data_IF_684551736346
#
_entry.id   IF_684551736346
#
_cell.length_a   1.000
_cell.length_b   1.000
_cell.length_c   1.000
_cell.angle_alpha   90.00
_cell.angle_beta   90.00
_cell.angle_gamma   90.00
#
_symmetry.space_group_name_H-M   'P 1'
#
loop_
_entity.id
_entity.type
_entity.pdbx_description
1 polymer ?
#
# COMPACT_ATOMS: atom_id res chain seq x y z
N UNK A 1 18.49 1.01 -3.85
CA UNK A 1 17.45 2.25 -3.93
C UNK A 1 16.14 1.85 -4.49
N UNK A 2 15.03 2.04 -3.06
CA UNK A 2 13.64 2.09 -3.05
C UNK A 2 12.69 3.03 -4.09
N UNK A 3 12.13 3.08 -4.90
CA UNK A 3 10.87 4.48 -5.47
C UNK A 3 9.69 3.80 -4.67
N UNK A 4 9.01 4.27 -3.98
CA UNK A 4 7.68 4.00 -3.72
C UNK A 4 6.25 4.86 -4.82
N UNK A 5 5.25 4.48 -4.93
CA UNK A 5 4.34 4.85 -5.65
C UNK A 5 3.21 4.36 -5.35
N UNK A 6 2.00 4.88 -5.43
CA UNK A 6 0.71 4.35 -6.22
C UNK A 6 0.55 3.67 -6.81
N UNK A 7 -0.06 2.61 -6.64
CA UNK A 7 -0.58 1.50 -7.74
C UNK A 7 -1.76 1.25 -7.67
N UNK A 8 -2.92 2.59 -7.55
CA UNK A 8 -4.02 2.94 -8.09
C UNK A 8 -4.67 2.45 -9.28
N UNK A 9 -5.83 1.30 -9.82
CA UNK A 9 -5.63 1.39 -11.48
C UNK A 9 -6.12 2.67 -11.49
N UNK A 10 -6.45 2.43 -13.37
CA UNK A 10 -6.60 4.18 -14.24
C UNK A 10 -8.35 4.18 -13.70
N UNK A 11 -8.96 3.55 -12.96
CA UNK A 11 -10.56 3.82 -12.54
C UNK A 11 -10.46 3.71 -11.27
N UNK A 12 -9.40 3.65 -10.48
CA UNK A 12 -9.44 3.03 -8.96
C UNK A 12 -9.55 4.46 -7.53
N UNK A 13 -9.79 5.66 -7.98
CA UNK A 13 -10.05 6.50 -7.58
C UNK A 13 -9.66 7.90 -8.00
N UNK A 14 -8.60 8.76 -7.58
CA UNK A 14 -8.06 9.93 -8.37
C UNK A 14 -7.13 9.53 -9.23
N UNK A 15 -7.40 10.09 -10.33
CA UNK A 15 -6.97 10.08 -11.73
C UNK A 15 -5.43 10.29 -11.79
N UNK A 16 -5.08 11.18 -10.67
CA UNK A 16 -4.13 11.96 -10.46
C UNK A 16 -3.02 10.72 -9.86
N UNK A 17 -3.11 9.68 -9.35
CA UNK A 17 -2.36 8.73 -8.85
C UNK A 17 -1.99 7.65 -10.34
N UNK A 18 -2.80 7.50 -10.84
CA UNK A 18 -2.52 6.62 -11.89
C UNK A 18 -1.13 7.15 -13.16
N UNK A 19 -1.81 9.02 -13.29
CA UNK A 19 -0.86 9.86 -14.25
C UNK A 19 0.61 9.84 -13.42
N UNK A 20 0.42 10.01 -11.66
CA UNK A 20 1.94 10.13 -11.27
C UNK A 20 3.12 8.81 -11.52
N UNK A 21 2.26 7.59 -11.49
CA UNK A 21 2.45 6.65 -11.70
C UNK A 21 3.40 6.21 -13.36
N UNK A 22 2.66 6.80 -14.16
CA UNK A 22 3.00 6.97 -15.47
C UNK A 22 4.50 7.65 -15.86
N UNK A 23 3.99 8.92 -15.38
CA UNK A 23 4.94 10.00 -15.54
C UNK A 23 6.56 8.99 -14.75
N UNK A 24 6.26 8.65 -13.65
CA UNK A 24 7.59 7.90 -12.68
C UNK A 24 8.30 7.03 -14.06
N UNK A 25 7.53 5.85 -14.55
CA UNK A 25 7.79 4.80 -15.55
C UNK A 25 8.54 5.93 -16.69
N UNK A 26 7.57 7.18 -16.78
CA UNK A 26 8.38 7.62 -18.17
C UNK A 26 9.40 8.27 -17.77
N UNK A 27 10.08 8.55 -16.57
CA UNK A 27 11.53 9.18 -15.81
C UNK A 27 12.30 8.10 -15.89
N UNK A 28 11.95 7.02 -15.61
CA UNK A 28 13.11 5.75 -15.16
C UNK A 28 13.08 5.16 -16.77
N UNK A 29 12.42 5.26 -17.34
CA UNK A 29 12.59 4.66 -19.32
C UNK A 29 14.20 5.41 -19.44
N UNK A 30 13.99 7.10 -19.13
CA UNK A 30 14.66 7.91 -19.98
C UNK A 30 16.28 8.01 -19.29
N UNK A 31 16.46 7.89 -17.27
CA UNK A 31 16.90 7.81 -16.86
C UNK A 31 18.17 6.21 -16.77
N UNK A 32 19.17 6.70 -17.77
CA UNK A 32 20.12 6.00 -18.26
C UNK A 32 21.16 6.15 -16.61
N UNK A 33 21.17 5.14 -15.39
CA UNK A 33 21.49 4.84 -14.74
C UNK A 33 22.42 3.27 -14.43
N UNK A 34 23.71 3.22 -13.71
CA UNK A 34 24.00 1.89 -13.52
C UNK A 34 23.47 1.65 -12.00
N UNK A 35 22.70 2.54 -11.52
CA UNK A 35 22.14 2.86 -10.52
C UNK A 35 20.36 1.07 -10.48
N UNK A 36 20.71 0.11 -9.25
CA UNK A 36 19.50 -0.20 -9.27
C UNK A 36 18.32 -0.03 -8.75
N UNK A 37 16.98 0.31 -9.00
CA UNK A 37 15.98 1.17 -8.34
C UNK A 37 15.27 -0.51 -8.26
N UNK A 38 14.39 -0.53 -7.12
CA UNK A 38 12.95 -1.43 -6.98
C UNK A 38 12.20 -0.61 -6.81
N UNK A 39 10.79 -0.52 -7.28
CA UNK A 39 9.60 -0.15 -7.09
C UNK A 39 8.61 -0.76 -6.36
N UNK A 40 8.44 -0.52 -5.04
CA UNK A 40 7.40 -0.64 -4.35
C UNK A 40 6.16 0.32 -4.53
N UNK A 41 5.18 -0.60 -4.89
CA UNK A 41 3.74 -0.49 -4.98
C UNK A 41 2.82 -0.29 -4.02
N UNK A 42 1.90 0.74 -4.00
CA UNK A 42 0.68 0.69 -2.78
C UNK A 42 -0.31 1.21 -2.90
N UNK A 43 -1.47 0.56 -2.52
CA UNK A 43 -2.65 1.02 -2.66
C UNK A 43 -3.04 1.99 -2.29
N UNK A 44 -3.81 3.40 -2.44
CA UNK A 44 -4.98 4.43 -1.81
C UNK A 44 -5.71 3.77 -1.54
N UNK A 45 -6.10 3.83 -0.09
CA UNK A 45 -7.58 3.95 0.89
C UNK A 45 -8.59 3.33 -0.54
N UNK A 46 -8.88 3.98 -1.22
CA UNK A 46 -9.62 3.87 -2.18
C UNK A 46 -9.45 2.37 -2.86
N UNK A 47 -8.46 1.86 -3.17
CA UNK A 47 -8.31 0.31 -3.45
C UNK A 47 -7.53 -0.61 -2.89
N UNK A 48 -8.07 -1.65 -2.76
CA UNK A 48 -7.65 -2.77 -2.27
C UNK A 48 -6.43 -3.90 -2.62
N UNK A 49 -5.52 -4.48 -2.34
CA UNK A 49 -4.96 -5.50 -3.17
C UNK A 49 -5.10 -6.74 -2.64
N UNK A 50 -5.47 -7.61 -3.41
CA UNK A 50 -5.72 -8.98 -2.74
C UNK A 50 -4.46 -9.37 -2.36
N UNK A 51 -4.38 -10.73 -1.82
CA UNK A 51 -3.30 -11.27 -1.22
C UNK A 51 -2.06 -11.61 -2.63
N UNK A 52 -2.96 -11.94 -3.75
CA UNK A 52 -2.15 -12.27 -5.00
C UNK A 52 -1.39 -11.16 -5.56
N UNK A 53 -2.18 -10.11 -5.52
CA UNK A 53 -1.30 -8.84 -6.05
C UNK A 53 -0.45 -8.11 -5.60
N UNK A 54 0.16 -8.64 -4.12
CA UNK A 54 0.87 -8.30 -3.64
C UNK A 54 2.01 -9.33 -3.10
N UNK A 55 3.22 -9.31 -3.05
CA UNK A 55 4.33 -10.04 -2.70
C UNK A 55 5.29 -9.57 -1.42
N UNK A 56 4.75 -8.36 -0.81
CA UNK A 56 5.58 -8.20 0.24
C UNK A 56 4.34 -7.70 1.33
N UNK A 57 4.51 -8.15 3.12
CA UNK A 57 3.65 -8.11 3.66
C UNK A 57 4.08 -7.90 5.32
N UNK A 58 3.73 -5.97 5.36
CA UNK A 58 4.61 -5.55 6.41
C UNK A 58 3.85 -5.85 7.87
N UNK A 59 4.25 -6.15 8.55
CA UNK A 59 3.57 -6.58 9.87
C UNK A 59 3.34 -5.03 10.37
N UNK A 60 2.37 -4.95 10.58
CA UNK A 60 1.33 -3.48 12.16
C UNK A 60 1.18 -3.92 13.12
N UNK A 61 1.88 -3.45 14.25
CA UNK A 61 0.98 -3.23 15.40
C UNK A 61 0.43 -2.47 15.59
N UNK A 62 -0.38 -2.19 17.05
CA UNK A 62 -1.21 -1.75 17.35
C UNK A 62 -0.37 0.08 17.75
N UNK A 63 0.76 0.28 17.92
CA UNK A 63 1.41 1.16 17.92
C UNK A 63 1.97 2.15 16.69
N UNK A 64 2.43 1.14 15.44
CA UNK A 64 2.56 1.49 14.68
C UNK A 64 1.07 2.44 13.88
N UNK A 65 -0.06 1.47 13.65
CA UNK A 65 -1.71 2.21 13.66
C UNK A 65 -1.69 3.56 14.09
N UNK A 66 -1.40 3.54 15.71
CA UNK A 66 -1.61 5.06 16.68
C UNK A 66 -0.49 5.81 16.18
N UNK A 67 0.93 5.42 15.80
CA UNK A 67 1.57 6.35 15.08
C UNK A 67 1.29 6.98 14.17
N UNK A 68 0.94 6.23 13.08
CA UNK A 68 0.06 6.64 11.96
C UNK A 68 -1.05 7.44 11.70
N UNK A 69 -1.95 7.03 12.40
CA UNK A 69 -3.28 8.37 13.17
C UNK A 69 -2.82 9.28 13.68
N UNK A 70 -1.68 9.10 14.70
CA UNK A 70 -1.44 10.78 15.11
C UNK A 70 -0.46 11.98 13.95
N UNK A 71 0.24 10.86 13.22
CA UNK A 71 1.02 11.70 11.92
C UNK A 71 0.15 12.28 11.07
N UNK A 72 -0.76 11.58 10.90
CA UNK A 72 -1.86 11.52 10.08
C UNK A 72 -2.68 13.32 10.41
N UNK A 73 -3.20 12.81 11.66
CA UNK A 73 -3.93 14.00 12.11
C UNK A 73 -3.25 15.17 12.44
N UNK A 74 -1.76 15.03 12.74
CA UNK A 74 -0.97 16.40 12.64
C UNK A 74 -1.04 16.78 11.43
N UNK A 75 -0.58 16.14 10.58
CA UNK A 75 0.22 17.09 8.84
C UNK A 75 -0.89 17.03 7.92
N UNK A 76 -2.26 16.66 7.68
CA UNK A 76 -3.72 16.44 6.77
C UNK A 76 -4.41 16.98 7.40
N UNK A 77 -4.27 18.20 8.18
CA UNK A 77 -5.35 18.22 8.77
C UNK A 77 -6.72 18.59 7.99
N UNK A 78 -6.52 19.77 7.19
CA UNK A 78 -7.38 19.57 5.57
C UNK A 78 -8.47 18.41 5.20
N UNK A 79 -7.31 17.05 5.00
CA UNK A 79 -7.99 16.25 4.92
C UNK A 79 -8.77 15.60 5.76
N UNK A 80 -8.77 15.68 7.36
CA UNK A 80 -9.66 15.55 8.37
C UNK A 80 -10.93 15.59 8.39
N UNK A 81 -11.32 16.14 7.41
CA UNK A 81 -12.79 16.58 6.99
C UNK A 81 -13.27 16.70 5.51
N UNK A 82 -12.32 15.43 4.63
CA UNK A 82 -12.51 15.39 3.44
C UNK A 82 -13.87 15.54 2.67
N UNK A 83 -13.89 16.87 1.95
CA UNK A 83 -15.19 16.97 1.30
C UNK A 83 -15.53 15.79 -0.25
N UNK A 84 -15.14 15.02 -0.13
CA UNK A 84 -15.86 13.94 -1.21
C UNK A 84 -15.38 12.55 -0.14
N UNK A 85 -16.87 11.93 -0.13
CA UNK A 85 -17.01 11.30 1.59
C UNK A 85 -16.97 9.64 0.35
N UNK A 86 -15.84 8.52 1.11
CA UNK A 86 -15.61 7.07 0.51
C UNK A 86 -17.28 7.07 0.95
N UNK A 87 -17.49 6.23 -0.01
CA UNK A 87 -18.86 5.57 0.59
C UNK A 87 -19.04 4.47 1.72
N UNK A 88 -18.06 3.81 2.37
CA UNK A 88 -17.80 2.78 3.02
C UNK A 88 -17.78 3.63 4.18
N UNK A 89 -17.16 5.26 4.64
CA UNK A 89 -17.36 5.96 6.16
C UNK A 89 -17.17 7.25 5.74
N UNK A 90 -17.87 7.98 6.92
CA UNK A 90 -17.75 9.24 7.35
C UNK A 90 -16.93 9.52 8.57
N UNK A 91 -15.70 9.43 8.15
CA UNK A 91 -14.53 9.66 8.28
C UNK A 91 -12.81 9.82 7.87
N UNK A 92 -11.55 10.28 9.00
CA UNK A 92 -10.58 10.18 8.18
C UNK A 92 -9.93 9.90 7.45
N UNK A 93 -8.86 9.57 6.48
CA UNK A 93 -8.41 8.15 6.03
C UNK A 93 -7.60 7.59 6.24
N UNK A 94 -6.96 8.20 7.87
CA UNK A 94 -6.20 7.22 8.59
C UNK A 94 -7.15 6.29 8.94
N UNK A 95 -8.31 6.14 9.33
CA UNK A 95 -9.49 5.02 9.91
C UNK A 95 -9.66 4.07 9.03
N UNK A 96 -9.72 4.70 7.89
CA UNK A 96 -9.89 3.85 6.52
C UNK A 96 -8.94 2.61 6.14
N UNK A 97 -7.10 3.15 6.36
CA UNK A 97 -6.06 2.65 6.53
C UNK A 97 -5.99 2.14 7.63
N UNK A 98 -6.00 2.10 8.48
CA UNK A 98 -6.31 1.07 9.94
C UNK A 98 -7.23 0.41 9.50
N UNK A 99 -8.39 -0.17 9.25
CA UNK A 99 -9.70 -1.15 8.90
C UNK A 99 -9.03 -1.82 7.30
N UNK A 100 -8.30 -1.22 6.52
CA UNK A 100 -7.93 -2.17 5.04
C UNK A 100 -7.04 -2.81 6.17
N UNK A 101 -5.07 -2.24 6.69
CA UNK A 101 -4.65 -3.09 7.36
C UNK A 101 -5.09 -4.52 8.28
N UNK A 102 -6.48 -3.87 9.35
CA UNK A 102 -6.41 -5.38 9.64
C UNK A 102 -7.72 -6.10 8.69
N UNK A 103 -7.90 -5.71 7.92
CA UNK A 103 -8.85 -6.77 6.73
C UNK A 103 -7.72 -7.88 6.46
N UNK A 104 -6.74 -6.72 5.73
CA UNK A 104 -5.17 -7.75 5.37
C UNK A 104 -4.75 -8.69 6.07
N UNK A 105 -4.43 -8.66 7.39
CA UNK A 105 -4.45 -9.72 8.52
C UNK A 105 -5.05 -10.76 8.61
N UNK A 106 -6.44 -10.25 8.93
CA UNK A 106 -7.53 -11.32 8.97
C UNK A 106 -7.60 -12.25 7.70
N UNK A 107 -7.41 -12.01 6.18
CA UNK A 107 -6.95 -12.52 5.27
C UNK A 107 -6.03 -13.58 5.22
N UNK A 108 -4.82 -13.16 5.66
CA UNK A 108 -3.60 -13.88 5.42
C UNK A 108 -3.73 -14.95 7.10
N UNK A 109 -4.28 -14.07 8.37
CA UNK A 109 -4.44 -15.16 9.44
C UNK A 109 -5.46 -16.67 9.19
N UNK A 110 -6.69 -16.26 8.17
CA UNK A 110 -7.22 -17.39 7.65
C UNK A 110 -6.73 -18.25 7.28
N UNK A 111 -5.80 -17.49 6.27
CA UNK A 111 -4.76 -18.76 5.42
C UNK A 111 -3.71 -19.64 6.23
N UNK A 112 -2.64 -18.77 7.33
CA UNK A 112 -1.77 -19.66 7.69
C UNK A 112 -2.28 -20.02 9.37
N UNK A 113 -3.45 -19.63 9.42
CA UNK A 113 -3.70 -19.71 10.94
C UNK A 113 -2.97 -18.78 12.32
N UNK A 114 -3.93 -18.92 13.56
CA UNK A 114 -3.51 -18.20 14.83
C UNK A 114 -2.35 -18.56 15.20
N UNK A 115 -1.77 -19.43 15.34
CA UNK A 115 -0.56 -20.17 15.65
C UNK A 115 0.68 -19.82 14.68
N UNK A 116 0.57 -19.52 13.44
CA UNK A 116 1.83 -18.78 12.92
C UNK A 116 2.16 -17.30 13.54
N UNK A 117 1.27 -16.80 13.57
CA UNK A 117 1.62 -14.95 14.18
C UNK A 117 2.12 -15.19 15.41
N UNK A 118 1.33 -15.88 16.48
CA UNK A 118 1.53 -15.99 17.96
C UNK A 118 2.59 -16.79 18.39
N UNK A 119 3.16 -17.98 17.12
CA UNK A 119 4.51 -18.56 17.58
C UNK A 119 5.14 -17.84 16.92
N UNK A 120 5.64 -16.86 16.24
CA UNK A 120 6.62 -16.45 15.58
C UNK A 120 7.87 -16.19 15.91
N UNK A 121 8.89 -16.16 15.46
CA UNK A 121 9.94 -16.10 16.12
C UNK A 121 10.79 -14.54 15.95
N UNK A 122 9.66 -14.30 15.25
CA UNK A 122 9.86 -12.70 14.49
C UNK A 122 8.91 -12.01 15.44
N UNK A 123 9.22 -10.97 16.26
CA UNK A 123 8.39 -10.09 17.27
C UNK A 123 7.64 -9.33 16.37
N UNK A 124 8.06 -8.46 15.62
CA UNK A 124 6.82 -7.70 14.71
C UNK A 124 5.93 -8.70 14.31
N UNK A 125 6.05 -9.82 13.44
CA UNK A 125 5.05 -11.09 13.12
C UNK A 125 4.09 -11.07 14.04
N UNK A 126 4.47 -11.71 15.55
CA UNK A 126 3.92 -11.64 16.92
C UNK A 126 3.32 -10.38 17.58
N UNK A 127 3.49 -9.91 17.05
CA UNK A 127 2.83 -8.33 17.51
C UNK A 127 1.54 -7.83 16.67
N UNK A 128 1.77 -8.35 15.08
CA UNK A 128 1.19 -7.94 14.15
C UNK A 128 -0.59 -7.81 14.64
N UNK A 129 -1.45 -6.86 13.97
CA UNK A 129 -2.80 -6.64 14.64
C UNK A 129 -3.05 -5.96 13.09
N UNK A 130 -2.03 -5.90 12.20
CA UNK A 130 -2.75 -5.60 10.90
C UNK A 130 -1.61 -5.85 10.21
N UNK A 131 -1.94 -6.24 8.77
CA UNK A 131 -0.96 -6.24 7.50
C UNK A 131 -1.14 -5.02 6.94
N UNK A 132 0.34 -4.51 6.02
CA UNK A 132 0.45 -3.26 4.58
C UNK A 132 0.85 -4.33 4.00
N UNK A 133 -0.22 -4.24 2.69
CA UNK A 133 0.18 -5.39 1.72
C UNK A 133 1.24 -4.12 0.40
N UNK A 134 2.17 -4.99 -0.13
CA UNK A 134 3.46 -4.25 -1.26
C UNK A 134 3.28 -5.03 -2.14
N UNK A 135 3.48 -4.28 -3.54
CA UNK A 135 3.41 -4.57 -4.61
C UNK A 135 5.00 -4.01 -5.23
N UNK A 136 6.44 -4.87 -4.75
CA UNK A 136 7.58 -4.89 -5.57
C UNK A 136 7.59 -5.52 -6.27
N UNK A 137 8.19 -4.52 -7.75
CA UNK A 137 8.43 -4.74 -8.99
C UNK A 137 10.09 -3.84 -9.24
N UNK A 138 10.63 -4.94 -10.19
CA UNK A 138 11.69 -4.87 -10.77
C UNK A 138 11.15 -2.93 -11.64
N UNK A 139 12.08 -2.18 -12.27
CA UNK A 139 11.98 -0.98 -12.86
C UNK A 139 11.50 -1.58 -14.04
N UNK A 140 11.92 -2.87 -14.89
CA UNK A 140 11.12 -3.57 -16.24
C UNK A 140 10.29 -3.55 -16.11
N UNK A 141 9.26 -4.31 -14.66
CA UNK A 141 8.46 -4.88 -14.68
C UNK A 141 7.05 -3.90 -14.21
N UNK A 142 7.66 -2.86 -13.77
CA UNK A 142 7.05 -1.10 -13.38
C UNK A 142 7.05 -0.59 -14.75
N UNK A 143 7.78 -0.59 -15.59
CA UNK A 143 7.17 0.15 -16.78
C UNK A 143 6.14 -0.82 -18.04
N UNK A 144 6.50 -1.93 -17.64
CA UNK A 144 6.08 -3.01 -18.43
C UNK A 144 4.45 -2.96 -18.05
N UNK A 145 3.87 -2.82 -17.00
CA UNK A 145 2.85 -3.09 -16.32
C UNK A 145 2.26 -0.99 -16.74
N UNK A 146 2.56 -0.02 -16.24
CA UNK A 146 2.36 0.92 -17.15
C UNK A 146 2.29 1.11 -18.67
N UNK A 147 2.82 0.58 -19.05
CA UNK A 147 2.50 0.82 -20.68
C UNK A 147 1.60 -0.36 -21.19
N UNK A 148 1.43 -1.72 -21.06
CA UNK A 148 0.44 -2.33 -21.68
C UNK A 148 0.03 -3.39 -20.42
N UNK A 149 -0.43 -2.80 -18.85
CA UNK A 149 -1.67 -2.79 -18.24
C UNK A 149 -1.06 -3.79 -17.18
N UNK A 150 -2.31 -3.75 -16.28
CA UNK A 150 -1.86 -5.15 -15.13
C UNK A 150 -1.86 -6.78 -15.02
N UNK A 151 -2.10 -7.04 -16.57
CA UNK A 151 -1.63 -8.31 -16.54
C UNK A 151 -0.15 -9.19 -17.27
N UNK A 152 0.77 -7.93 -17.25
CA UNK A 152 2.03 -8.25 -17.62
C UNK A 152 2.92 -8.90 -16.48
#
# INVERSE_FOLDING_TARGET
DIITVALDPKDGGHATHYRVAEIIAHALAVYKTDKKFEVWGYNNVWCKFTPTQANIFFPVSVNDALIGSNVFNACYKSQVKAVVPSPELDGPFCDLAQKIMVNQYQLIKACLGEKFFLGNTDKQIAAAKGLCFIKSLSVEEFIDRMQNGENS
#
